data_IF_212399114226
#
_entry.id   IF_212399114226
#
_cell.length_a   1.000
_cell.length_b   1.000
_cell.length_c   1.000
_cell.angle_alpha   90.00
_cell.angle_beta   90.00
_cell.angle_gamma   90.00
#
_symmetry.space_group_name_H-M   'P 1'
#
loop_
_entity.id
_entity.type
_entity.pdbx_description
1 polymer ?
#
# COMPACT_ATOMS: atom_id res chain seq x y z
N UNK A 1 -21.52 -18.95 28.73
CA UNK A 1 -20.32 -18.96 28.21
C UNK A 1 -20.00 -18.69 26.69
N UNK A 2 -19.87 -17.35 26.77
CA UNK A 2 -19.30 -16.63 25.25
C UNK A 2 -18.40 -17.43 24.00
N UNK A 3 -18.46 -18.42 23.68
CA UNK A 3 -17.17 -18.53 23.06
C UNK A 3 -16.43 -17.08 22.38
N UNK A 4 -15.32 -17.17 22.14
CA UNK A 4 -14.90 -15.80 21.52
C UNK A 4 -15.01 -15.91 20.21
N UNK A 5 -15.44 -14.91 19.40
CA UNK A 5 -15.50 -15.09 17.92
C UNK A 5 -13.48 -14.87 17.54
N UNK A 6 -13.25 -16.33 16.49
CA UNK A 6 -12.15 -16.00 15.52
C UNK A 6 -11.94 -14.66 15.52
N UNK A 7 -11.00 -14.35 15.36
CA UNK A 7 -10.63 -13.21 14.30
C UNK A 7 -10.23 -14.04 13.35
N UNK A 8 -11.07 -13.69 12.22
CA UNK A 8 -10.46 -13.69 10.90
C UNK A 8 -8.66 -13.55 10.33
N UNK A 9 -8.53 -14.10 10.03
CA UNK A 9 -7.00 -13.50 9.73
C UNK A 9 -6.74 -12.21 9.01
N UNK A 10 -5.84 -11.39 9.01
CA UNK A 10 -6.00 -10.04 8.19
C UNK A 10 -5.60 -10.22 7.04
N UNK A 11 -6.35 -10.06 5.98
CA UNK A 11 -6.08 -10.61 4.56
C UNK A 11 -4.44 -9.83 4.41
N UNK A 12 -4.23 -10.34 3.78
CA UNK A 12 -2.19 -9.81 3.56
C UNK A 12 -2.45 -8.75 2.56
N UNK A 13 -1.75 -7.89 3.16
CA UNK A 13 -2.11 -6.84 2.23
C UNK A 13 -1.09 -6.85 0.81
N UNK A 14 -2.21 -6.87 -0.24
CA UNK A 14 -0.94 -6.82 -1.97
C UNK A 14 -0.19 -5.86 -2.40
N UNK A 15 0.73 -5.12 -1.31
CA UNK A 15 1.96 -4.37 -1.43
C UNK A 15 2.55 -4.50 -3.26
N UNK A 16 2.98 -5.74 -3.40
CA UNK A 16 3.52 -5.58 -4.83
C UNK A 16 2.56 -5.60 -6.14
N UNK A 17 1.62 -5.74 -6.34
CA UNK A 17 0.60 -5.72 -7.23
C UNK A 17 -0.03 -4.06 -7.44
N UNK A 18 0.47 -3.40 -6.11
CA UNK A 18 -0.26 -1.85 -5.58
C UNK A 18 1.21 -1.19 -6.22
N UNK A 19 2.42 -1.75 -6.09
CA UNK A 19 3.37 -1.10 -6.06
C UNK A 19 3.84 -1.38 -7.67
N UNK A 20 3.55 -1.86 -8.75
CA UNK A 20 3.80 -2.03 -10.14
C UNK A 20 2.57 -1.03 -10.40
N UNK A 21 1.38 -0.86 -9.89
CA UNK A 21 0.36 -0.33 -10.43
C UNK A 21 1.01 1.18 -10.21
N UNK A 22 1.37 1.62 -9.00
CA UNK A 22 2.18 2.99 -8.69
C UNK A 22 3.11 3.35 -9.76
N UNK A 23 4.16 2.47 -9.50
CA UNK A 23 5.06 2.69 -10.57
C UNK A 23 4.80 2.87 -11.80
N UNK A 24 3.91 2.34 -12.42
CA UNK A 24 2.86 2.76 -13.84
C UNK A 24 2.73 4.15 -13.99
N UNK A 25 1.96 3.93 -12.76
CA UNK A 25 1.22 6.21 -12.50
C UNK A 25 2.15 7.04 -12.62
N UNK A 26 3.66 6.60 -11.73
CA UNK A 26 4.63 7.38 -11.87
C UNK A 26 5.43 7.70 -13.45
N UNK A 27 5.20 6.54 -14.15
CA UNK A 27 5.83 7.20 -15.40
C UNK A 27 4.64 7.10 -16.15
N UNK A 28 3.09 7.47 -16.46
CA UNK A 28 2.36 7.36 -17.39
C UNK A 28 2.34 8.78 -18.09
N UNK A 29 3.19 9.73 -17.75
CA UNK A 29 3.61 10.37 -19.23
C UNK A 29 4.38 9.82 -20.30
N UNK A 30 4.87 8.54 -20.04
CA UNK A 30 6.01 8.05 -20.96
C UNK A 30 5.19 6.74 -21.61
N UNK A 31 3.97 6.35 -20.64
CA UNK A 31 3.31 5.01 -21.28
C UNK A 31 3.46 4.54 -22.45
N UNK A 32 3.43 5.65 -23.32
CA UNK A 32 3.93 4.91 -24.66
C UNK A 32 5.34 4.69 -25.47
N UNK A 33 6.09 4.71 -24.48
CA UNK A 33 7.91 4.48 -24.98
C UNK A 33 8.02 3.78 -23.85
N UNK A 34 7.37 3.31 -23.18
CA UNK A 34 7.97 2.07 -21.94
C UNK A 34 6.39 0.67 -22.22
N UNK A 35 7.92 -0.44 -21.61
CA UNK A 35 6.76 -1.55 -22.17
C UNK A 35 7.03 -1.99 -20.61
N UNK A 36 6.09 -2.77 -19.70
CA UNK A 36 5.95 -2.99 -18.56
C UNK A 36 5.66 -4.30 -18.04
N UNK A 37 6.38 -4.94 -17.69
CA UNK A 37 6.80 -6.51 -17.38
C UNK A 37 6.76 -7.15 -16.00
N UNK A 38 5.45 -7.48 -15.43
CA UNK A 38 5.11 -7.54 -14.09
C UNK A 38 5.71 -9.71 -13.70
N UNK A 39 5.74 -9.47 -12.60
CA UNK A 39 6.27 -11.10 -12.29
C UNK A 39 6.86 -12.08 -13.34
N UNK A 40 7.94 -11.27 -13.77
CA UNK A 40 8.90 -11.63 -14.87
C UNK A 40 9.89 -13.04 -14.19
N UNK A 41 9.26 -14.20 -15.13
CA UNK A 41 9.46 -15.30 -14.88
C UNK A 41 11.18 -15.47 -15.89
N UNK A 42 12.26 -15.80 -14.64
CA UNK A 42 13.42 -15.43 -15.31
C UNK A 42 14.37 -16.95 -15.74
N UNK A 43 13.25 -18.07 -15.27
CA UNK A 43 13.29 -20.29 -15.65
C UNK A 43 12.37 -20.54 -16.24
N UNK A 44 12.39 -21.32 -16.97
CA UNK A 44 11.41 -22.54 -17.11
C UNK A 44 11.11 -23.28 -16.28
N UNK A 45 11.83 -23.42 -14.46
CA UNK A 45 10.81 -23.78 -13.42
C UNK A 45 11.02 -22.46 -12.57
N UNK A 46 9.65 -22.23 -11.45
CA UNK A 46 9.95 -21.20 -11.22
C UNK A 46 11.12 -20.92 -9.84
N UNK A 47 11.89 -19.97 -10.42
CA UNK A 47 12.31 -18.71 -9.45
C UNK A 47 11.46 -17.72 -9.67
N UNK A 48 10.61 -18.15 -8.79
CA UNK A 48 9.36 -16.42 -8.87
C UNK A 48 9.98 -15.12 -8.38
N UNK A 49 10.22 -14.65 -8.92
CA UNK A 49 10.56 -12.87 -8.52
C UNK A 49 9.58 -12.24 -9.20
N UNK A 50 9.45 -11.78 -7.59
CA UNK A 50 8.40 -10.03 -7.68
C UNK A 50 9.59 -9.00 -8.73
N UNK A 51 9.76 -9.26 -9.70
CA UNK A 51 10.51 -7.91 -10.30
C UNK A 51 9.54 -7.73 -11.63
N UNK A 52 9.76 -6.74 -11.29
CA UNK A 52 9.03 -5.40 -12.67
C UNK A 52 10.20 -5.19 -13.50
N UNK A 53 9.93 -5.65 -14.96
CA UNK A 53 11.41 -5.36 -15.94
C UNK A 53 10.14 -4.01 -16.92
N UNK A 54 11.08 -2.80 -16.91
CA UNK A 54 10.25 -1.80 -17.95
C UNK A 54 11.70 -1.55 -19.06
N UNK A 55 11.23 -1.93 -20.31
CA UNK A 55 11.46 -2.01 -21.35
C UNK A 55 11.58 -0.76 -22.18
N UNK A 56 12.54 0.51 -22.13
CA UNK A 56 12.42 2.06 -22.82
C UNK A 56 12.68 1.82 -24.15
N UNK A 57 11.41 2.67 -25.04
CA UNK A 57 12.02 2.70 -26.26
C UNK A 57 13.42 3.31 -26.57
N UNK A 58 13.78 3.24 -27.64
CA UNK A 58 15.35 4.06 -27.59
C UNK A 58 15.51 5.71 -28.29
N UNK A 59 15.68 6.22 -27.45
CA UNK A 59 15.55 8.30 -28.20
C UNK A 59 14.50 8.67 -26.78
N UNK A 60 13.94 7.57 -26.37
CA UNK A 60 12.85 7.79 -25.04
C UNK A 60 13.31 8.86 -23.94
N UNK A 61 12.81 10.22 -23.75
CA UNK A 61 13.61 11.12 -22.76
C UNK A 61 12.40 10.64 -21.95
N UNK A 62 12.41 10.14 -20.33
CA UNK A 62 11.61 10.02 -19.06
C UNK A 62 11.85 11.42 -18.38
N UNK A 63 10.68 11.84 -17.90
CA UNK A 63 10.14 13.05 -17.67
C UNK A 63 10.46 13.19 -16.04
N UNK A 64 10.14 12.05 -15.25
CA UNK A 64 10.06 11.51 -14.09
C UNK A 64 11.68 11.17 -13.43
N UNK A 65 12.00 12.25 -12.26
CA UNK A 65 13.62 11.89 -11.72
C UNK A 65 14.22 10.15 -11.64
N UNK A 66 12.86 9.51 -11.15
CA UNK A 66 13.13 7.72 -11.15
C UNK A 66 13.75 7.66 -12.54
N UNK A 67 12.89 8.36 -13.64
CA UNK A 67 13.33 7.08 -14.65
C UNK A 67 14.54 7.79 -15.38
N UNK A 68 15.08 9.09 -14.90
CA UNK A 68 16.26 9.44 -15.65
C UNK A 68 17.50 8.35 -15.78
N UNK A 69 17.81 7.31 -14.82
CA UNK A 69 18.52 6.54 -15.03
C UNK A 69 18.52 5.47 -15.96
N UNK A 70 16.99 5.40 -16.43
CA UNK A 70 16.76 4.41 -17.56
C UNK A 70 17.13 4.21 -18.37
N UNK A 71 17.84 3.04 -19.28
CA UNK A 71 18.25 2.89 -20.06
C UNK A 71 17.28 1.62 -20.99
N UNK A 72 17.77 0.90 -21.79
CA UNK A 72 17.04 -0.10 -22.92
C UNK A 72 16.03 -0.93 -22.07
N UNK A 73 16.78 -1.52 -21.02
CA UNK A 73 15.87 -2.15 -19.90
C UNK A 73 16.69 -2.31 -18.28
N UNK A 74 15.09 -1.82 -17.52
CA UNK A 74 15.13 -1.46 -16.59
C UNK A 74 14.71 -2.41 -15.44
N UNK A 75 15.37 -3.28 -14.40
CA UNK A 75 15.16 -3.95 -13.52
C UNK A 75 14.84 -3.41 -12.21
N UNK A 76 13.84 -3.54 -12.01
CA UNK A 76 12.68 -3.09 -10.31
C UNK A 76 12.43 -3.73 -9.54
N UNK A 77 13.55 -3.95 -8.14
CA UNK A 77 12.63 -4.74 -7.28
C UNK A 77 12.22 -3.59 -6.09
N UNK A 78 11.10 -4.30 -5.66
CA UNK A 78 10.30 -3.44 -4.48
C UNK A 78 10.11 -4.19 -3.12
N UNK A 79 10.69 -3.74 -2.03
CA UNK A 79 10.11 -4.42 -0.44
C UNK A 79 9.67 -3.49 -0.15
N UNK A 80 8.03 -4.56 0.28
CA UNK A 80 7.16 -3.90 0.90
C UNK A 80 7.80 -3.03 2.48
N UNK A 81 7.11 -2.27 3.55
CA UNK A 81 7.26 -1.64 3.67
C UNK A 81 7.55 -2.45 5.91
N UNK A 82 7.25 -4.20 5.05
CA UNK A 82 7.39 -4.99 6.53
C UNK A 82 8.28 -5.65 6.19
N UNK A 83 8.89 -5.43 4.85
CA UNK A 83 10.25 -6.47 4.82
C UNK A 83 11.72 -5.88 5.06
N UNK A 84 12.83 -6.04 5.41
CA UNK A 84 13.70 -5.49 5.47
C UNK A 84 15.07 -5.55 3.73
N UNK A 85 15.47 -4.49 3.36
CA UNK A 85 16.40 -4.48 2.20
C UNK A 85 17.39 -4.76 2.83
N UNK A 86 18.34 -6.07 2.41
CA UNK A 86 19.54 -6.45 2.79
C UNK A 86 20.51 -6.15 1.32
N UNK A 87 21.95 -6.25 2.21
CA UNK A 87 23.19 -6.55 1.29
C UNK A 87 22.69 -7.70 0.47
N UNK A 88 22.17 -8.93 0.88
CA UNK A 88 21.87 -10.13 -0.06
C UNK A 88 20.67 -9.39 -1.26
N UNK A 89 19.83 -8.74 -0.51
CA UNK A 89 18.51 -8.66 -1.43
C UNK A 89 19.20 -7.58 -2.91
N UNK A 90 19.88 -6.60 -2.33
CA UNK A 90 20.64 -5.85 -3.73
C UNK A 90 21.66 -6.99 -4.44
N UNK A 91 22.53 -7.68 -4.16
CA UNK A 91 23.17 -8.67 -4.92
C UNK A 91 22.78 -9.20 -5.56
N UNK A 92 21.44 -10.09 -4.78
CA UNK A 92 20.46 -11.01 -5.64
C UNK A 92 19.53 -10.29 -6.70
N UNK A 93 19.31 -8.78 -6.43
CA UNK A 93 18.35 -8.21 -7.30
C UNK A 93 19.74 -8.21 -8.53
N UNK A 94 21.14 -7.57 -8.59
CA UNK A 94 22.06 -7.66 -9.68
C UNK A 94 21.76 -8.77 -10.08
N UNK A 95 22.13 -9.97 -9.37
CA UNK A 95 22.23 -11.39 -9.73
C UNK A 95 21.34 -11.67 -11.12
N UNK A 96 19.94 -11.22 -10.60
CA UNK A 96 18.92 -11.32 -11.68
C UNK A 96 19.23 -10.00 -13.21
N UNK A 97 19.19 -9.05 -13.02
CA UNK A 97 19.80 -8.62 -14.10
C UNK A 97 21.00 -9.03 -14.73
N UNK A 98 22.17 -9.93 -14.31
CA UNK A 98 22.63 -10.37 -14.79
C UNK A 98 22.66 -11.64 -15.68
N UNK A 99 21.15 -12.67 -14.96
CA UNK A 99 20.34 -13.69 -15.27
C UNK A 99 19.52 -12.98 -17.07
N UNK A 100 18.34 -12.21 -16.45
CA UNK A 100 17.94 -11.88 -17.21
C UNK A 100 19.07 -11.18 -18.74
N UNK A 101 19.52 -10.09 -18.78
CA UNK A 101 20.80 -10.00 -19.68
C UNK A 101 21.36 -11.19 -20.18
N UNK A 102 21.86 -12.47 -19.74
CA UNK A 102 22.33 -13.72 -20.21
C UNK A 102 21.32 -14.75 -21.16
N UNK A 103 19.54 -14.48 -20.59
CA UNK A 103 18.28 -15.40 -21.06
C UNK A 103 18.04 -14.87 -22.81
N UNK A 104 18.70 -13.70 -23.24
CA UNK A 104 18.73 -13.82 -24.35
C UNK A 104 18.90 -14.51 -25.56
N UNK A 105 17.99 -14.89 -26.46
CA UNK A 105 17.85 -15.60 -27.78
C UNK A 105 19.52 -15.59 -28.20
N UNK A 106 19.83 -14.61 -28.61
CA UNK A 106 21.25 -14.24 -29.11
C UNK A 106 21.97 -13.77 -28.12
N UNK A 107 23.71 -13.90 -28.43
CA UNK A 107 24.60 -13.61 -28.01
C UNK A 107 24.52 -11.97 -27.80
N UNK A 108 24.53 -11.24 -26.50
CA UNK A 108 24.38 -10.10 -26.12
C UNK A 108 23.17 -9.49 -27.19
N UNK A 109 22.07 -9.98 -27.04
CA UNK A 109 20.92 -9.37 -27.14
C UNK A 109 20.55 -8.28 -26.52
N UNK A 110 20.81 -8.36 -25.29
CA UNK A 110 20.60 -7.30 -24.43
C UNK A 110 22.29 -6.62 -23.87
N UNK A 111 22.48 -5.98 -24.53
CA UNK A 111 24.38 -5.18 -24.18
C UNK A 111 23.97 -4.51 -22.98
N UNK A 112 25.19 -4.66 -21.86
CA UNK A 112 25.35 -4.02 -20.82
C UNK A 112 25.16 -2.63 -20.81
N UNK A 113 25.29 -2.38 -21.47
CA UNK A 113 25.01 -0.73 -21.61
C UNK A 113 23.52 -0.15 -21.80
N UNK A 114 22.75 -0.76 -22.01
CA UNK A 114 21.21 -0.70 -21.48
C UNK A 114 20.29 -1.57 -20.64
N UNK A 115 21.41 -1.88 -19.97
CA UNK A 115 20.69 -2.36 -18.52
C UNK A 115 20.77 -1.37 -17.01
N UNK A 116 20.12 -1.33 -16.32
CA UNK A 116 19.96 -0.95 -15.19
C UNK A 116 18.76 -1.68 -14.16
N UNK A 117 19.43 -1.05 -13.00
CA UNK A 117 18.74 -1.64 -11.71
C UNK A 117 18.08 -0.91 -10.73
N UNK A 118 17.04 -1.21 -10.41
CA UNK A 118 16.01 0.39 -8.95
C UNK A 118 15.86 -0.79 -7.91
N UNK A 119 16.54 -0.23 -6.32
CA UNK A 119 15.40 -1.26 -5.21
C UNK A 119 14.78 0.01 -4.68
N UNK A 120 13.70 -0.04 -4.68
CA UNK A 120 12.03 0.44 -3.93
C UNK A 120 11.96 0.09 -2.47
N UNK A 121 11.94 0.98 -1.61
CA UNK A 121 11.29 0.59 -0.42
C UNK A 121 10.84 2.30 0.08
N UNK A 122 9.49 1.87 1.16
CA UNK A 122 9.31 2.83 1.91
C UNK A 122 10.16 4.05 2.85
N UNK A 123 11.14 3.29 3.38
CA UNK A 123 12.06 3.91 4.34
C UNK A 123 13.56 3.74 4.03
N UNK A 124 14.51 4.38 3.83
CA UNK A 124 15.76 4.38 3.73
C UNK A 124 16.82 3.33 4.42
N UNK A 125 17.25 2.17 3.79
CA UNK A 125 17.94 1.25 3.83
C UNK A 125 19.80 1.39 4.48
N UNK A 126 19.44 1.99 5.58
CA UNK A 126 20.89 2.92 6.43
C UNK A 126 21.63 1.50 6.24
N UNK A 127 20.97 0.35 6.84
CA UNK A 127 22.43 -0.44 6.80
C UNK A 127 23.02 -1.20 5.38
N UNK A 128 21.89 -1.25 4.37
CA UNK A 128 22.70 -1.72 2.96
C UNK A 128 23.40 -0.52 2.65
N UNK A 129 22.86 0.58 2.65
CA UNK A 129 23.66 1.90 2.34
C UNK A 129 25.33 1.84 3.15
N UNK A 130 25.38 1.64 4.23
CA UNK A 130 26.75 1.57 4.93
C UNK A 130 27.58 0.46 4.24
N UNK A 131 26.64 -0.60 4.35
CA UNK A 131 27.82 -2.20 3.81
C UNK A 131 28.08 -1.79 2.59
N UNK A 132 27.72 -1.00 1.34
CA UNK A 132 27.81 -0.79 0.13
C UNK A 132 29.00 0.04 0.30
N UNK A 133 29.30 1.16 1.13
CA UNK A 133 30.06 1.75 1.83
C UNK A 133 31.41 1.43 1.95
N UNK A 134 30.97 0.05 2.72
CA UNK A 134 32.69 -0.96 3.66
C UNK A 134 32.91 -1.43 2.50
N UNK A 135 32.12 -1.85 1.39
CA UNK A 135 32.98 -2.85 0.32
C UNK A 135 32.87 -2.03 -0.74
N UNK A 136 33.69 -0.73 -0.23
CA UNK A 136 34.39 0.47 -1.88
C UNK A 136 33.37 1.11 -2.66
N UNK A 137 31.90 0.81 -2.63
CA UNK A 137 31.11 1.42 -3.29
C UNK A 137 30.62 3.20 -2.89
N UNK A 138 30.30 3.78 -3.75
CA UNK A 138 29.80 5.05 -3.57
C UNK A 138 28.11 5.21 -3.89
N UNK A 139 27.75 5.57 -2.72
CA UNK A 139 26.31 5.86 -2.14
C UNK A 139 26.03 7.48 -2.17
N UNK A 140 25.20 8.18 -3.51
CA UNK A 140 25.37 9.43 -3.59
C UNK A 140 23.83 10.07 -3.36
N UNK A 141 23.60 10.96 -2.53
CA UNK A 141 21.97 11.15 -2.95
C UNK A 141 21.84 11.99 -4.15
N UNK A 142 21.49 11.80 -5.37
CA UNK A 142 20.86 12.24 -6.97
C UNK A 142 19.91 13.24 -6.54
N UNK A 143 18.78 13.07 -5.76
CA UNK A 143 17.97 14.35 -5.92
C UNK A 143 17.01 13.36 -4.62
N UNK A 144 16.06 13.89 -3.78
CA UNK A 144 15.08 13.89 -2.74
C UNK A 144 14.59 12.05 -2.86
N UNK A 145 15.29 11.61 -1.70
CA UNK A 145 14.38 9.88 -2.19
C UNK A 145 15.22 8.99 -3.14
N UNK A 146 15.98 9.67 -3.94
CA UNK A 146 17.07 8.55 -5.05
C UNK A 146 18.29 8.92 -4.58
N UNK A 147 18.95 8.15 -4.11
CA UNK A 147 20.44 7.68 -4.30
C UNK A 147 20.81 6.75 -5.61
N UNK A 148 22.06 7.01 -5.76
CA UNK A 148 23.08 6.01 -6.85
C UNK A 148 24.19 5.78 -6.30
N UNK A 149 24.19 4.50 -7.00
CA UNK A 149 25.41 3.57 -6.04
C UNK A 149 26.32 2.85 -7.75
N UNK A 150 27.31 3.51 -6.97
CA UNK A 150 28.47 3.71 -8.10
C UNK A 150 29.72 2.88 -7.64
N UNK A 151 30.51 2.21 -8.97
CA UNK A 151 31.16 1.65 -8.84
C UNK A 151 31.15 -0.10 -9.56
N UNK A 152 29.22 -0.12 -10.35
CA UNK A 152 29.08 -0.85 -10.86
C UNK A 152 29.37 -0.60 -12.10
N UNK A 153 29.20 -1.93 -13.35
CA UNK A 153 29.10 -1.64 -14.54
C UNK A 153 27.75 -1.12 -15.35
N UNK A 154 26.90 -1.67 -14.38
CA UNK A 154 25.29 -1.55 -14.36
C UNK A 154 24.61 -0.33 -13.56
N UNK A 155 24.42 0.57 -14.06
CA UNK A 155 23.68 1.70 -13.11
C UNK A 155 22.66 1.50 -12.40
N UNK A 156 23.13 1.66 -10.77
CA UNK A 156 21.96 0.98 -9.96
C UNK A 156 21.14 2.30 -9.09
N UNK A 157 19.72 2.70 -8.78
CA UNK A 157 19.16 3.07 -7.95
C UNK A 157 19.16 2.37 -6.72
N UNK A 158 18.86 3.47 -5.37
CA UNK A 158 18.03 2.91 -4.23
C UNK A 158 17.00 3.99 -4.00
N UNK A 159 15.86 4.15 -4.16
CA UNK A 159 14.40 4.56 -4.46
C UNK A 159 14.19 4.61 -2.91
N UNK A 160 14.02 5.83 -1.86
CA UNK A 160 13.45 6.05 -0.46
C UNK A 160 12.18 6.35 -0.73
N UNK A 161 10.95 5.80 -1.24
CA UNK A 161 9.39 6.51 -1.70
C UNK A 161 9.15 7.46 -0.46
N UNK A 162 9.67 7.11 0.64
CA UNK A 162 8.99 8.53 1.99
C UNK A 162 9.49 9.65 1.56
N UNK A 163 10.60 9.46 0.83
CA UNK A 163 11.63 11.08 0.79
C UNK A 163 11.92 11.53 -0.35
N UNK A 164 11.26 11.27 -1.30
CA UNK A 164 10.33 11.67 -2.39
C UNK A 164 9.74 13.06 -2.65
N UNK A 165 10.07 13.81 -3.40
CA UNK A 165 8.98 15.15 -3.49
C UNK A 165 7.31 14.70 -3.58
N UNK A 166 6.77 15.19 -2.79
CA UNK A 166 5.46 14.92 -2.36
C UNK A 166 4.65 15.85 -4.19
N UNK A 167 5.28 16.65 -5.04
CA UNK A 167 4.72 17.26 -6.20
C UNK A 167 4.49 16.07 -7.20
N UNK A 168 5.73 15.26 -7.44
CA UNK A 168 5.42 14.68 -8.32
C UNK A 168 5.80 13.03 -8.55
N UNK A 169 5.58 12.15 -6.74
CA UNK A 169 5.37 10.74 -6.50
C UNK A 169 4.60 10.57 -5.76
N UNK A 170 3.13 11.17 -5.36
CA UNK A 170 2.24 11.04 -4.90
C UNK A 170 2.00 9.21 -5.00
N UNK A 171 1.78 8.22 -5.98
CA UNK A 171 1.54 7.40 -5.90
C UNK A 171 2.12 6.29 -4.82
N UNK A 172 4.03 6.48 -4.92
CA UNK A 172 4.30 6.03 -4.45
C UNK A 172 4.56 6.53 -3.27
N UNK A 173 4.24 7.37 -2.79
CA UNK A 173 4.33 8.17 -1.24
C UNK A 173 3.15 7.53 0.04
N UNK A 174 2.20 6.94 -0.82
CA UNK A 174 1.14 6.40 -0.07
C UNK A 174 1.19 5.36 -0.14
N UNK A 175 2.50 4.25 -0.35
CA UNK A 175 2.25 3.20 -0.41
C UNK A 175 3.06 2.61 1.07
N UNK A 176 3.22 3.18 1.86
CA UNK A 176 3.62 3.14 3.17
C UNK A 176 2.82 3.05 4.28
N UNK A 177 3.07 2.28 5.67
CA UNK A 177 2.59 2.25 6.69
C UNK A 177 2.07 3.60 7.54
N UNK A 178 2.65 4.24 7.21
CA UNK A 178 2.71 5.98 7.86
C UNK A 178 3.23 6.81 6.78
N UNK A 179 2.04 6.72 6.08
CA UNK A 179 2.07 7.79 4.77
C UNK A 179 0.95 9.07 5.36
N UNK A 180 1.73 10.15 5.09
CA UNK A 180 1.34 11.50 5.74
C UNK A 180 -0.30 11.60 5.21
N UNK A 181 -0.84 12.76 6.13
CA UNK A 181 -2.24 13.08 5.25
C UNK A 181 -2.38 13.86 3.97
N UNK A 182 -1.16 14.47 4.31
CA UNK A 182 -1.14 15.31 2.41
C UNK A 182 -0.56 14.46 1.61
N UNK A 183 0.18 14.08 1.72
CA UNK A 183 0.10 12.84 0.68
C UNK A 183 -0.66 12.16 0.36
N UNK A 184 -1.83 11.26 1.10
CA UNK A 184 -3.12 10.61 1.20
C UNK A 184 -4.29 12.01 0.40
N UNK A 185 -4.30 12.74 0.50
CA UNK A 185 -5.15 13.91 0.36
C UNK A 185 -4.71 14.25 -1.32
N UNK A 186 -3.49 14.45 -1.64
CA UNK A 186 -3.11 15.07 -2.63
C UNK A 186 -3.24 13.72 -3.56
N UNK A 187 -3.08 12.36 -3.30
CA UNK A 187 -2.89 11.45 -4.27
C UNK A 187 -4.53 10.93 -4.35
N UNK A 188 -5.45 11.20 -3.54
CA UNK A 188 -6.65 10.63 -3.64
C UNK A 188 -7.21 11.90 -4.87
N UNK A 189 -6.65 13.16 -4.84
CA UNK A 189 -7.07 14.12 -5.74
C UNK A 189 -6.94 13.66 -7.18
N UNK A 190 -5.76 13.38 -7.04
CA UNK A 190 -4.70 13.02 -8.63
C UNK A 190 -5.61 12.30 -8.97
N UNK A 191 -6.25 10.81 -8.45
CA UNK A 191 -6.40 9.59 -8.87
C UNK A 191 -8.32 9.99 -9.22
N UNK A 192 -8.72 10.82 -8.74
CA UNK A 192 -10.27 11.78 -9.67
C UNK A 192 -9.99 12.31 -10.58
N UNK A 193 -8.75 12.97 -11.29
CA UNK A 193 -8.41 13.66 -12.60
C UNK A 193 -8.01 13.25 -13.46
N UNK A 194 -7.57 11.52 -12.94
CA UNK A 194 -7.18 10.62 -14.07
C UNK A 194 -8.17 9.95 -15.09
N UNK A 195 -8.36 10.35 -16.35
CA UNK A 195 -9.21 10.16 -16.96
C UNK A 195 -9.50 9.08 -17.88
N UNK A 196 -8.30 8.53 -18.07
CA UNK A 196 -7.79 7.12 -18.68
C UNK A 196 -7.97 5.61 -18.00
N UNK A 197 -9.11 5.17 -18.43
CA UNK A 197 -9.45 4.38 -17.64
C UNK A 197 -8.57 2.82 -17.11
N UNK A 198 -7.44 2.83 -17.58
CA UNK A 198 -6.23 1.70 -17.20
C UNK A 198 -5.34 2.26 -15.65
N UNK A 199 -5.81 3.85 -15.98
CA UNK A 199 -4.96 4.68 -14.94
C UNK A 199 -5.86 4.73 -13.24
N UNK A 200 -7.10 4.79 -13.80
CA UNK A 200 -7.66 4.92 -12.94
C UNK A 200 -7.64 3.63 -11.87
N UNK A 201 -8.15 2.54 -12.92
CA UNK A 201 -7.90 0.80 -12.30
C UNK A 201 -6.49 0.98 -11.12
N UNK A 202 -5.17 1.45 -11.72
CA UNK A 202 -4.24 1.56 -11.31
C UNK A 202 -4.32 2.17 -9.66
N UNK A 203 -4.77 3.47 -9.43
CA UNK A 203 -4.89 4.42 -8.91
C UNK A 203 -5.79 3.54 -7.71
N UNK A 204 -7.36 3.11 -8.03
CA UNK A 204 -8.11 1.82 -7.28
C UNK A 204 -6.97 0.99 -6.50
N UNK A 205 -6.13 0.25 -7.17
CA UNK A 205 -5.54 -0.69 -6.60
C UNK A 205 -4.54 -0.06 -5.95
N UNK A 206 -3.72 1.08 -5.72
CA UNK A 206 -2.86 1.59 -4.92
C UNK A 206 -3.60 2.18 -3.58
N UNK A 207 -4.80 2.85 -3.90
CA UNK A 207 -5.67 3.32 -3.15
C UNK A 207 -6.35 2.24 -2.21
N UNK A 208 -6.76 0.89 -2.41
CA UNK A 208 -6.82 0.05 -1.88
C UNK A 208 -5.73 -0.29 -0.51
N UNK A 209 -4.72 -0.44 -0.62
CA UNK A 209 -3.63 -1.08 -0.03
C UNK A 209 -3.04 -0.21 0.56
N UNK A 210 -2.94 1.17 0.62
CA UNK A 210 -2.94 2.50 0.94
C UNK A 210 -4.33 2.81 2.30
N UNK A 211 -5.06 2.44 1.96
CA UNK A 211 -6.37 2.56 2.87
C UNK A 211 -6.03 1.69 3.38
N UNK A 212 -5.82 0.22 3.94
CA UNK A 212 -5.79 -1.00 4.29
C UNK A 212 -4.80 -1.18 5.20
N UNK A 213 -3.61 -0.39 5.09
CA UNK A 213 -2.74 0.07 5.34
C UNK A 213 -2.21 1.26 6.67
N UNK A 214 -3.05 2.29 6.32
CA UNK A 214 -3.19 3.58 7.25
C UNK A 214 -4.88 3.94 7.17
N UNK A 215 -5.54 2.72 7.91
CA UNK A 215 -7.15 3.04 8.26
C UNK A 215 -7.40 4.04 8.90
N UNK A 216 -6.93 4.33 9.80
CA UNK A 216 -6.73 5.37 11.14
C UNK A 216 -6.63 6.78 10.70
N UNK A 217 -5.38 7.21 9.60
CA UNK A 217 -5.48 8.29 8.98
C UNK A 217 -6.34 8.91 7.87
N UNK A 218 -6.73 7.87 7.12
CA UNK A 218 -7.91 7.58 6.16
C UNK A 218 -9.33 7.84 7.06
N UNK A 219 -9.86 7.49 8.18
CA UNK A 219 -10.93 7.82 8.52
C UNK A 219 -10.35 9.23 8.96
N UNK A 220 -9.25 9.89 10.05
CA UNK A 220 -9.28 11.13 9.99
C UNK A 220 -9.51 12.37 9.03
N UNK A 221 -8.97 11.95 7.74
CA UNK A 221 -8.84 13.05 6.67
C UNK A 221 -10.64 12.64 5.98
N UNK A 222 -11.48 11.36 6.44
CA UNK A 222 -12.79 11.65 6.12
C UNK A 222 -13.38 12.47 6.76
N UNK A 223 -13.47 12.51 8.35
CA UNK A 223 -13.75 13.48 9.31
C UNK A 223 -13.83 14.73 9.00
N UNK A 224 -12.82 15.19 8.41
CA UNK A 224 -11.96 16.30 7.77
C UNK A 224 -13.64 17.09 7.27
N UNK A 225 -13.68 18.47 7.33
CA UNK A 225 -14.25 19.02 5.97
C UNK A 225 -13.97 19.21 5.10
N UNK A 226 -13.13 18.66 4.26
CA UNK A 226 -11.99 18.79 3.37
C UNK A 226 -11.82 17.61 2.64
N UNK A 227 -12.69 16.29 3.15
CA UNK A 227 -12.46 15.28 2.32
C UNK A 227 -13.29 15.23 1.13
N UNK A 228 -12.35 15.08 -0.10
CA UNK A 228 -12.76 15.05 -1.48
C UNK A 228 -13.79 14.34 -1.96
N UNK A 229 -14.54 14.46 -2.95
CA UNK A 229 -15.63 13.82 -3.42
C UNK A 229 -15.38 12.12 -3.89
N UNK A 230 -14.18 11.81 -4.42
CA UNK A 230 -13.33 10.46 -4.66
C UNK A 230 -13.15 9.59 -3.93
N UNK A 231 -12.58 10.27 -2.24
CA UNK A 231 -12.70 9.16 -1.33
C UNK A 231 -13.88 8.90 -0.93
N UNK A 232 -14.98 9.66 -0.59
CA UNK A 232 -16.24 9.74 -0.45
C UNK A 232 -16.61 8.41 -0.82
N UNK A 233 -16.70 8.28 -2.57
CA UNK A 233 -17.02 7.34 -3.22
C UNK A 233 -16.52 6.05 -2.82
N UNK A 234 -15.09 6.05 -2.94
CA UNK A 234 -14.32 5.01 -2.99
C UNK A 234 -14.77 4.33 -1.53
N UNK A 235 -15.21 4.76 -0.67
CA UNK A 235 -15.08 4.62 0.67
C UNK A 235 -17.00 3.94 1.16
N UNK A 236 -17.85 4.50 0.07
CA UNK A 236 -19.08 4.57 0.13
C UNK A 236 -19.70 2.87 0.71
N UNK A 237 -19.23 1.76 -0.09
CA UNK A 237 -19.42 0.42 0.81
C UNK A 237 -18.86 0.29 1.93
N UNK A 238 -18.10 0.78 2.34
CA UNK A 238 -17.57 0.64 3.82
C UNK A 238 -18.16 1.46 4.92
N UNK A 239 -18.92 2.67 4.31
CA UNK A 239 -19.08 3.46 5.10
C UNK A 239 -20.83 3.18 5.41
N UNK A 240 -21.27 2.36 4.26
CA UNK A 240 -22.52 2.01 4.08
C UNK A 240 -22.85 0.94 5.68
N UNK A 241 -21.46 -0.12 5.35
CA UNK A 241 -22.01 -0.99 6.28
C UNK A 241 -21.17 -0.81 7.58
N UNK A 242 -20.53 0.12 7.87
CA UNK A 242 -20.03 0.91 8.77
C UNK A 242 -21.40 1.58 9.67
N UNK A 243 -22.40 2.54 8.69
CA UNK A 243 -23.40 2.74 9.46
C UNK A 243 -24.41 1.75 9.27
N UNK A 244 -24.61 0.65 8.92
CA UNK A 244 -25.32 -0.74 9.34
C UNK A 244 -24.68 -1.07 10.29
N UNK A 245 -23.50 -1.72 10.48
CA UNK A 245 -23.47 -2.41 12.09
C UNK A 245 -23.40 -1.40 13.19
N UNK A 246 -23.10 0.17 12.89
CA UNK A 246 -23.60 1.24 14.11
C UNK A 246 -24.97 0.92 14.09
N UNK A 247 -25.78 1.06 13.37
CA UNK A 247 -27.52 1.26 13.61
C UNK A 247 -27.71 -0.19 14.34
N UNK A 248 -27.55 -1.49 13.44
CA UNK A 248 -27.44 -2.59 14.41
C UNK A 248 -27.23 -2.78 16.01
N UNK A 249 -26.18 -2.24 15.97
CA UNK A 249 -25.68 -1.57 16.99
C UNK A 249 -26.31 -1.26 18.16
N UNK A 250 -26.63 -0.07 18.08
CA UNK A 250 -27.52 0.77 18.69
C UNK A 250 -29.29 0.23 18.75
N UNK A 251 -29.69 -0.37 18.17
CA UNK A 251 -30.69 -1.39 18.36
C UNK A 251 -30.90 -2.07 19.42
N UNK A 252 -29.84 -2.80 19.00
CA UNK A 252 -29.36 -3.71 20.35
C UNK A 252 -29.49 -3.46 21.56
N UNK A 253 -28.45 -2.54 21.74
CA UNK A 253 -28.47 -1.30 22.75
C UNK A 253 -29.27 -0.63 23.41
N UNK A 254 -30.28 -0.18 22.64
CA UNK A 254 -31.24 0.34 22.78
C UNK A 254 -32.42 -0.48 23.02
N UNK A 255 -32.66 -1.62 22.49
CA UNK A 255 -33.25 -2.75 23.31
C UNK A 255 -33.31 -3.19 24.25
N UNK A 256 -31.65 -3.79 24.65
CA UNK A 256 -31.43 -4.33 26.36
C UNK A 256 -31.55 -2.82 27.70
N UNK A 257 -31.69 -1.94 26.79
CA UNK A 257 -32.10 -0.52 27.94
C UNK A 257 -33.37 -0.33 27.80
N UNK A 258 -34.20 -0.63 27.23
CA UNK A 258 -35.67 -0.82 27.29
C UNK A 258 -36.20 -1.61 27.76
N UNK A 259 -35.46 -2.91 27.42
CA UNK A 259 -36.09 -4.10 28.42
C UNK A 259 -35.38 -4.22 30.27
N UNK A 260 -34.04 -3.53 30.33
CA UNK A 260 -33.59 -3.08 32.01
C UNK A 260 -34.52 -2.20 32.46
N UNK A 261 -35.09 -0.79 31.54
CA UNK A 261 -35.84 -0.17 31.82
C UNK A 261 -37.55 -0.42 32.53
N UNK A 262 -37.82 -1.07 31.39
CA UNK A 262 -39.43 -1.90 31.63
C UNK A 262 -39.42 -2.51 32.75
N UNK A 263 -38.36 -3.69 33.05
CA UNK A 263 -38.07 -4.34 34.37
C UNK A 263 -38.00 -3.65 35.74
N UNK A 264 -37.43 -2.20 35.49
CA UNK A 264 -37.20 -1.57 36.65
C UNK A 264 -38.64 -1.38 36.63
N UNK A 265 -39.66 -0.30 36.04
CA UNK A 265 -40.34 0.13 36.21
C UNK A 265 -41.33 -0.77 36.70
N UNK A 266 -41.97 -2.04 36.17
CA UNK A 266 -42.59 -2.91 36.66
C UNK A 266 -42.27 -3.70 37.83
N UNK A 267 -40.55 -3.44 37.83
CA UNK A 267 -40.31 -3.77 39.93
C UNK A 267 -41.01 -3.16 40.74
N UNK A 268 -40.68 -1.99 40.43
CA UNK A 268 -41.21 -0.49 41.14
C UNK A 268 -42.59 -0.75 41.31
N UNK A 269 -43.67 -0.86 39.82
CA UNK A 269 -44.85 -0.77 40.27
C UNK A 269 -45.37 -2.35 41.40
N UNK A 270 -44.73 -3.62 41.15
CA UNK A 270 -45.29 -4.38 41.98
C UNK A 270 -44.72 -4.03 44.01
N UNK A 271 -43.69 -3.20 44.22
CA UNK A 271 -42.87 -3.13 45.48
C UNK A 271 -44.40 -2.16 45.81
N UNK A 272 -44.38 -0.91 45.12
CA UNK A 272 -45.18 -0.22 45.84
C UNK A 272 -46.63 -0.33 45.68
N UNK A 273 -47.44 -0.52 44.80
CA UNK A 273 -49.05 -0.84 43.96
C UNK A 273 -49.12 -1.94 44.42
N UNK A 274 -49.08 -2.73 44.55
CA UNK A 274 -48.86 -4.13 44.90
C UNK A 274 -48.79 -4.77 45.95
N UNK A 275 -47.45 -4.48 46.80
CA UNK A 275 -47.21 -4.67 48.05
C UNK A 275 -46.37 -6.52 47.96
N UNK A 276 -45.73 -6.64 46.79
CA UNK A 276 -44.95 -7.72 46.77
C UNK A 276 -43.39 -7.39 47.52
N UNK A 277 -43.30 -8.66 47.93
CA UNK A 277 -42.36 -9.32 48.53
C UNK A 277 -40.58 -8.70 47.59
N UNK A 278 -39.65 -8.48 48.24
CA UNK A 278 -38.48 -8.33 47.26
C UNK A 278 -38.07 -10.15 46.52
N UNK A 279 -38.42 -10.72 47.41
CA UNK A 279 -37.83 -12.42 46.71
C UNK A 279 -38.91 -12.50 45.59
N UNK A 280 -40.46 -12.55 45.83
CA UNK A 280 -41.12 -12.78 44.82
C UNK A 280 -41.09 -11.74 43.34
N UNK A 281 -40.67 -10.25 43.50
CA UNK A 281 -40.29 -9.06 42.70
C UNK A 281 -38.99 -9.77 41.51
N UNK A 282 -38.03 -10.40 42.41
CA UNK A 282 -36.76 -11.05 41.61
C UNK A 282 -37.58 -12.04 40.98
N UNK A 283 -38.26 -13.25 41.27
CA UNK A 283 -38.72 -14.11 40.75
C UNK A 283 -39.79 -13.65 39.24
N UNK A 284 -40.07 -13.15 39.36
CA UNK A 284 -40.96 -12.30 38.13
C UNK A 284 -40.41 -11.69 37.04
N UNK A 285 -39.51 -10.69 37.40
CA UNK A 285 -38.20 -9.92 37.13
C UNK A 285 -37.66 -10.72 35.95
N UNK A 286 -37.24 -12.11 36.64
CA UNK A 286 -36.05 -13.01 36.10
C UNK A 286 -36.60 -14.23 35.21
N UNK A 287 -38.17 -14.23 34.94
CA UNK A 287 -38.87 -15.45 34.04
C UNK A 287 -38.80 -14.64 32.96
N UNK A 288 -37.20 -14.27 31.98
CA UNK A 288 -37.70 -14.70 30.64
C UNK A 288 -36.30 -14.96 29.66
#
# INVERSE_FOLDING_TARGET
MVKPKEKQPDAKIQWHPAFCAAAELELRLNKADLEFKREYNLSKKPLQMDLLIIEKRKNAQIQNEIGTIFRGHNVIEYKSPDDGMTIDDFFKTLGYACLYKGLGEKVNQIPLEELTVSLFRASAPKQLMKQLIDYGYKVELHTSGIYYVQGFSIPIQIVVTKELDSKNHESLKVLSRSAEKEDIQKFTELARDFSEPGDKEKADAVLQVSVAANREKYDEVRRSENMCEALRELMKEEIEEELKKNREKSLVEGHSEGETQAKKEMAYELYHEEGFSIERIAKLVKQD
#
